data_IF_343685059315
#
_entry.id   IF_343685059315
#
_cell.length_a   1.000
_cell.length_b   1.000
_cell.length_c   1.000
_cell.angle_alpha   90.00
_cell.angle_beta   90.00
_cell.angle_gamma   90.00
#
_symmetry.space_group_name_H-M   'P 1'
#
loop_
_entity.id
_entity.type
_entity.pdbx_description
1 polymer ?
#
# COMPACT_ATOMS: atom_id res chain seq x y z
N UNK A 1 -6.49 23.22 21.56
CA UNK A 1 -7.89 22.57 21.48
C UNK A 1 -7.60 22.15 20.44
N UNK A 2 -7.32 22.40 19.29
CA UNK A 2 -8.02 21.66 17.44
C UNK A 2 -7.09 20.45 17.23
N UNK A 3 -5.80 19.84 18.16
CA UNK A 3 -5.67 18.45 17.92
C UNK A 3 -6.22 17.65 18.23
N UNK A 4 -7.10 17.74 19.37
CA UNK A 4 -8.16 16.74 20.20
C UNK A 4 -9.36 16.75 19.05
N UNK A 5 -9.57 17.42 18.43
CA UNK A 5 -10.62 17.94 17.15
C UNK A 5 -10.40 16.64 16.00
N UNK A 6 -9.10 16.98 15.79
CA UNK A 6 -8.43 16.40 14.99
C UNK A 6 -8.61 14.52 15.01
N UNK A 7 -8.19 14.35 16.38
CA UNK A 7 -8.44 12.58 16.72
C UNK A 7 -9.96 12.00 16.54
N UNK A 8 -10.89 13.12 16.96
CA UNK A 8 -12.46 13.16 17.12
C UNK A 8 -12.81 13.11 15.51
N UNK A 9 -12.28 13.76 14.75
CA UNK A 9 -12.56 13.51 13.52
C UNK A 9 -12.11 12.37 12.62
N UNK A 10 -11.03 11.76 13.33
CA UNK A 10 -10.57 10.31 12.48
C UNK A 10 -11.28 9.23 13.37
N UNK A 11 -12.43 9.76 14.20
CA UNK A 11 -13.22 8.50 14.61
C UNK A 11 -14.50 8.60 13.14
N UNK A 12 -14.70 9.90 12.79
CA UNK A 12 -15.98 9.36 11.75
C UNK A 12 -15.53 8.72 10.58
N UNK A 13 -14.28 8.22 9.93
CA UNK A 13 -14.53 6.95 9.09
C UNK A 13 -14.49 6.14 9.72
N UNK A 14 -13.79 5.24 10.84
CA UNK A 14 -14.05 4.14 11.65
C UNK A 14 -15.70 4.21 12.06
N UNK A 15 -16.38 5.01 12.19
CA UNK A 15 -17.58 4.84 12.66
C UNK A 15 -17.92 4.15 11.53
N UNK A 16 -18.18 5.04 10.27
CA UNK A 16 -18.77 5.34 8.90
C UNK A 16 -18.51 3.11 8.31
N UNK A 17 -17.03 2.86 8.56
CA UNK A 17 -16.87 1.56 8.10
C UNK A 17 -17.57 0.87 9.19
N UNK A 18 -17.76 0.67 10.67
CA UNK A 18 -18.34 0.05 11.67
C UNK A 18 -19.82 -0.13 11.23
N UNK A 19 -20.98 1.04 10.84
CA UNK A 19 -22.06 0.97 10.24
C UNK A 19 -21.97 0.11 9.09
N UNK A 20 -21.49 0.68 8.54
CA UNK A 20 -21.21 -0.08 6.60
C UNK A 20 -21.07 -1.45 6.73
N UNK A 21 -20.06 -2.34 7.66
CA UNK A 21 -19.79 -3.53 7.44
C UNK A 21 -21.25 -4.13 8.33
N UNK A 22 -22.11 -3.18 8.92
CA UNK A 22 -23.21 -4.40 9.22
C UNK A 22 -24.08 -4.41 8.36
N UNK A 23 -23.94 -4.00 6.88
CA UNK A 23 -24.86 -4.14 5.87
C UNK A 23 -23.82 -4.87 4.80
N UNK A 24 -22.58 -4.71 4.98
CA UNK A 24 -21.84 -6.05 4.20
C UNK A 24 -22.24 -7.41 4.06
N UNK A 25 -22.31 -8.08 3.19
CA UNK A 25 -22.52 -9.44 2.44
C UNK A 25 -21.26 -10.41 3.73
N UNK A 26 -21.02 -11.07 4.43
CA UNK A 26 -20.11 -12.15 4.27
C UNK A 26 -19.66 -12.97 3.22
N UNK A 27 -18.26 -12.68 2.81
CA UNK A 27 -17.62 -13.58 2.20
C UNK A 27 -17.90 -14.86 1.68
N UNK A 28 -18.49 -15.16 0.47
CA UNK A 28 -18.90 -16.66 0.34
C UNK A 28 -17.95 -17.41 0.36
N UNK A 29 -16.43 -17.52 0.38
CA UNK A 29 -15.44 -18.31 0.78
C UNK A 29 -15.75 -18.54 2.20
N UNK A 30 -15.76 -17.86 3.18
CA UNK A 30 -15.49 -17.93 4.73
C UNK A 30 -17.08 -18.59 4.80
N UNK A 31 -18.41 -18.21 4.44
CA UNK A 31 -19.62 -19.09 4.54
C UNK A 31 -19.19 -20.46 4.33
N UNK A 32 -18.94 -20.63 3.19
CA UNK A 32 -18.85 -22.19 2.77
C UNK A 32 -17.35 -23.02 4.11
N UNK A 33 -16.46 -22.13 3.88
CA UNK A 33 -15.45 -22.45 5.29
C UNK A 33 -16.43 -22.72 6.92
N UNK A 34 -17.20 -22.30 7.07
CA UNK A 34 -18.21 -22.59 8.36
C UNK A 34 -19.27 -23.39 8.41
N UNK A 35 -19.21 -24.00 6.65
CA UNK A 35 -20.01 -25.31 6.18
C UNK A 35 -21.54 -24.32 5.98
N UNK A 36 -21.44 -23.09 5.61
CA UNK A 36 -23.02 -22.59 5.16
C UNK A 36 -22.83 -22.31 4.00
N UNK A 37 -23.10 -23.71 3.13
CA UNK A 37 -22.78 -23.81 1.88
C UNK A 37 -24.12 -22.73 1.09
N UNK A 38 -25.41 -23.19 1.62
CA UNK A 38 -26.50 -22.27 1.04
C UNK A 38 -26.60 -20.94 1.35
N UNK A 39 -25.86 -20.95 2.06
CA UNK A 39 -25.95 -18.90 2.62
C UNK A 39 -24.86 -18.35 1.33
N UNK A 40 -23.75 -18.90 1.15
CA UNK A 40 -22.64 -19.27 0.13
C UNK A 40 -23.19 -19.23 -1.02
N UNK A 41 -24.00 -20.11 -1.35
CA UNK A 41 -24.48 -19.61 -2.80
C UNK A 41 -25.51 -18.78 -3.30
N UNK A 42 -26.62 -17.77 -2.08
CA UNK A 42 -27.11 -17.25 -2.35
C UNK A 42 -26.05 -16.21 -2.33
N UNK A 43 -25.28 -15.70 -1.90
CA UNK A 43 -24.73 -14.42 -1.96
C UNK A 43 -23.73 -14.64 -3.45
N UNK A 44 -22.92 -15.71 -3.74
CA UNK A 44 -22.81 -15.92 -5.48
C UNK A 44 -23.55 -15.66 -6.08
N UNK A 45 -25.12 -15.95 -5.89
CA UNK A 45 -25.77 -15.59 -6.92
C UNK A 45 -26.54 -14.38 -7.01
N UNK A 46 -26.17 -13.82 -6.09
CA UNK A 46 -26.12 -11.98 -6.10
C UNK A 46 -24.83 -10.99 -6.57
N UNK A 47 -24.06 -11.74 -6.81
CA UNK A 47 -22.59 -11.12 -7.37
C UNK A 47 -22.38 -11.62 -8.93
N UNK A 48 -22.71 -12.89 -9.25
CA UNK A 48 -22.10 -13.65 -10.25
C UNK A 48 -23.84 -13.57 -11.34
N UNK A 49 -23.23 -14.21 -12.80
CA UNK A 49 -24.39 -14.10 -13.46
C UNK A 49 -25.02 -15.95 -13.13
N UNK A 50 -26.02 -15.90 -13.29
CA UNK A 50 -26.91 -17.69 -12.78
C UNK A 50 -25.64 -18.92 -14.10
N UNK A 51 -25.41 -18.78 -14.93
CA UNK A 51 -23.96 -19.36 -15.34
C UNK A 51 -22.72 -20.03 -15.14
N UNK A 52 -22.82 -18.79 -14.02
CA UNK A 52 -21.44 -19.41 -13.82
C UNK A 52 -21.44 -19.19 -12.04
N UNK A 53 -22.67 -19.38 -11.22
CA UNK A 53 -22.64 -19.64 -10.23
C UNK A 53 -22.41 -21.53 -9.63
N UNK A 54 -22.84 -21.96 -10.85
CA UNK A 54 -22.54 -23.57 -10.08
C UNK A 54 -21.02 -23.74 -10.15
N UNK A 55 -20.33 -23.61 -11.16
CA UNK A 55 -19.23 -23.26 -11.28
C UNK A 55 -18.49 -22.57 -10.41
N UNK A 56 -18.62 -21.51 -9.70
CA UNK A 56 -18.34 -20.75 -9.08
C UNK A 56 -18.09 -21.77 -7.44
N UNK A 57 -19.36 -22.79 -6.93
CA UNK A 57 -19.50 -23.05 -6.12
C UNK A 57 -18.68 -24.43 -5.83
N UNK A 58 -18.54 -24.53 -7.06
CA UNK A 58 -17.61 -26.13 -7.06
C UNK A 58 -15.76 -25.52 -6.71
N UNK A 59 -15.48 -24.37 -7.14
CA UNK A 59 -13.98 -24.33 -7.21
C UNK A 59 -14.21 -23.91 -5.47
N UNK A 60 -15.02 -22.96 -4.70
CA UNK A 60 -15.17 -22.75 -3.55
C UNK A 60 -15.25 -24.23 -2.66
N UNK A 61 -15.81 -24.91 -3.10
CA UNK A 61 -16.20 -25.98 -2.17
C UNK A 61 -14.97 -26.88 -2.25
N UNK A 62 -13.89 -26.85 -4.03
CA UNK A 62 -12.73 -27.59 -3.58
C UNK A 62 -11.50 -26.89 -3.15
N UNK A 63 -11.49 -25.91 -3.21
CA UNK A 63 -10.76 -24.63 -1.98
C UNK A 63 -10.72 -24.78 -0.31
N UNK A 64 -11.88 -24.97 -0.27
CA UNK A 64 -12.25 -25.39 1.07
C UNK A 64 -11.92 -27.09 1.49
N UNK A 65 -12.45 -27.91 0.82
CA UNK A 65 -11.82 -29.06 0.50
C UNK A 65 -10.54 -29.84 1.60
N UNK A 66 -9.34 -28.20 0.36
CA UNK A 66 -8.10 -28.53 0.33
C UNK A 66 -8.01 -27.83 1.40
N UNK A 67 -8.03 -27.29 2.17
CA UNK A 67 -8.26 -26.21 3.47
C UNK A 67 -7.92 -26.66 4.92
N UNK A 68 -7.29 -28.18 5.03
CA UNK A 68 -6.42 -28.59 6.01
C UNK A 68 -6.43 -27.25 7.13
N UNK A 69 -7.60 -27.15 8.32
CA UNK A 69 -7.48 -26.09 9.38
C UNK A 69 -6.26 -25.97 9.58
N UNK A 70 -5.16 -24.51 10.00
CA UNK A 70 -4.37 -24.00 10.36
C UNK A 70 -3.06 -24.79 9.07
N UNK A 71 -2.80 -23.49 8.24
CA UNK A 71 -1.94 -23.32 7.96
C UNK A 71 -0.60 -23.94 8.84
N UNK A 72 0.74 -24.50 8.87
CA UNK A 72 1.47 -23.85 9.60
C UNK A 72 2.55 -22.85 9.60
N UNK A 73 3.23 -22.04 10.24
CA UNK A 73 4.17 -21.20 10.05
C UNK A 73 5.60 -21.57 8.95
N UNK A 74 5.65 -22.78 9.64
CA UNK A 74 6.64 -23.59 8.57
C UNK A 74 6.57 -24.04 7.21
N UNK A 75 5.60 -23.96 6.61
CA UNK A 75 4.48 -23.42 5.46
C UNK A 75 5.34 -22.55 4.47
N UNK A 76 5.39 -21.74 5.18
CA UNK A 76 5.92 -20.37 4.31
C UNK A 76 7.57 -20.59 4.00
N UNK A 77 8.41 -21.28 5.11
CA UNK A 77 9.73 -21.81 4.46
C UNK A 77 9.86 -23.12 2.94
N UNK A 78 8.67 -23.53 2.91
CA UNK A 78 8.78 -24.74 1.66
C UNK A 78 8.22 -24.05 0.64
N UNK A 79 8.78 -24.68 -0.43
CA UNK A 79 8.81 -24.01 -1.70
C UNK A 79 7.35 -24.50 -1.98
N UNK A 80 6.67 -23.68 -3.08
CA UNK A 80 6.85 -22.46 -3.86
C UNK A 80 6.43 -21.37 -2.70
N UNK A 81 5.76 -21.34 -1.42
CA UNK A 81 5.39 -20.48 -0.40
C UNK A 81 6.60 -19.37 -0.19
N UNK A 82 7.77 -19.74 0.10
CA UNK A 82 8.81 -19.42 0.68
C UNK A 82 8.92 -18.03 -0.96
N UNK A 83 9.35 -18.56 -1.81
CA UNK A 83 9.49 -17.67 -3.09
C UNK A 83 8.20 -16.24 -3.06
N UNK A 84 7.21 -16.70 -2.74
CA UNK A 84 6.16 -15.98 -2.24
C UNK A 84 6.35 -14.57 -1.42
N UNK A 85 6.94 -15.12 -0.53
CA UNK A 85 7.14 -14.93 1.22
C UNK A 85 8.37 -13.56 0.86
N UNK A 86 9.38 -14.58 0.16
CA UNK A 86 10.36 -13.11 0.30
C UNK A 86 10.40 -12.38 -0.66
N UNK A 87 9.71 -12.58 -2.07
CA UNK A 87 9.18 -11.71 -2.86
C UNK A 87 8.64 -10.57 -1.97
N UNK A 88 7.29 -10.70 -0.89
CA UNK A 88 6.25 -9.93 -0.52
C UNK A 88 7.13 -8.91 0.32
N UNK A 89 8.14 -9.99 1.02
CA UNK A 89 8.76 -9.12 1.81
C UNK A 89 10.23 -8.24 1.42
N UNK A 90 11.02 -8.53 0.78
CA UNK A 90 11.72 -7.62 -0.53
C UNK A 90 11.21 -6.45 -0.25
N UNK A 91 9.57 -6.82 -1.43
CA UNK A 91 8.62 -5.27 -1.90
C UNK A 91 9.25 -4.37 -0.84
N UNK A 92 8.50 -4.89 0.28
CA UNK A 92 8.12 -3.91 1.28
C UNK A 92 8.98 -3.69 2.08
N UNK A 93 10.27 -4.19 2.20
CA UNK A 93 11.54 -3.96 2.70
C UNK A 93 12.27 -2.80 1.35
N UNK A 94 12.37 -2.87 -0.05
CA UNK A 94 12.16 -1.91 -0.96
C UNK A 94 12.09 -0.46 -0.55
N UNK A 95 10.82 -0.99 -0.70
CA UNK A 95 9.68 -0.12 -0.35
C UNK A 95 9.84 1.03 0.69
N UNK A 96 10.68 0.39 2.07
CA UNK A 96 10.57 1.45 3.16
C UNK A 96 12.66 1.60 2.81
N UNK A 97 12.97 1.28 2.42
CA UNK A 97 14.17 1.82 1.97
C UNK A 97 14.47 2.56 0.80
N UNK A 98 14.06 3.19 -0.11
CA UNK A 98 13.09 4.02 -0.68
C UNK A 98 12.85 5.54 -0.23
N UNK A 99 12.77 4.86 0.96
CA UNK A 99 13.03 6.86 1.87
C UNK A 99 11.53 8.03 1.99
N UNK A 100 10.02 7.00 1.38
CA UNK A 100 8.95 7.42 1.92
C UNK A 100 8.83 8.36 3.05
N UNK A 101 8.73 7.83 3.91
CA UNK A 101 8.70 8.40 5.28
C UNK A 101 9.56 9.77 5.21
N UNK A 102 10.79 9.47 5.18
CA UNK A 102 11.52 10.77 5.51
C UNK A 102 11.21 11.86 4.22
N UNK A 103 11.35 11.30 3.12
CA UNK A 103 10.18 12.42 1.96
C UNK A 103 9.62 13.64 3.11
N UNK A 104 8.83 12.46 2.91
CA UNK A 104 6.95 12.95 3.53
C UNK A 104 7.20 13.86 4.36
N UNK A 105 7.46 13.05 5.80
CA UNK A 105 8.04 14.34 6.52
C UNK A 105 8.81 15.37 7.06
N UNK A 106 10.26 15.54 5.87
CA UNK A 106 10.87 16.49 5.90
C UNK A 106 10.51 17.49 4.16
N UNK A 107 9.30 16.97 3.59
CA UNK A 107 8.85 17.58 2.49
C UNK A 107 8.13 19.17 2.85
N UNK A 108 7.64 19.45 4.51
CA UNK A 108 7.15 20.45 4.44
C UNK A 108 8.43 21.64 4.85
N UNK A 109 9.59 21.01 5.11
CA UNK A 109 11.08 21.80 5.33
C UNK A 109 10.89 22.52 3.69
N UNK A 110 11.23 21.47 2.96
CA UNK A 110 11.98 22.00 1.46
C UNK A 110 10.30 22.76 1.21
N UNK A 111 8.86 22.86 1.39
CA UNK A 111 8.44 24.01 1.12
C UNK A 111 8.52 25.26 1.56
N UNK A 112 8.70 25.02 2.94
CA UNK A 112 8.91 27.01 3.60
C UNK A 112 10.22 27.22 2.97
N UNK A 113 11.12 26.64 2.79
CA UNK A 113 12.69 27.38 2.15
C UNK A 113 11.95 28.22 0.67
N UNK A 114 11.04 27.97 0.16
CA UNK A 114 10.43 28.18 -0.94
C UNK A 114 9.32 29.33 -0.93
N UNK A 115 9.30 29.86 0.42
CA UNK A 115 8.03 30.32 0.41
C UNK A 115 6.91 29.92 0.77
N UNK A 116 6.80 28.98 0.88
CA UNK A 116 5.14 28.48 1.56
C UNK A 116 5.23 28.42 3.47
N UNK A 117 5.15 29.35 3.50
CA UNK A 117 5.36 29.27 5.36
C UNK A 117 4.11 28.56 6.15
N UNK A 118 2.88 28.33 4.93
CA UNK A 118 1.99 27.56 5.97
C UNK A 118 2.16 26.04 5.39
N UNK A 119 2.21 25.19 6.53
CA UNK A 119 2.53 23.84 6.70
C UNK A 119 1.29 23.08 6.19
N UNK A 120 -0.18 23.55 6.41
CA UNK A 120 -1.39 23.42 6.07
C UNK A 120 -0.95 23.24 4.33
N UNK A 121 -0.60 24.02 3.93
CA UNK A 121 -0.77 24.27 2.06
C UNK A 121 0.29 23.08 1.84
N UNK A 122 1.70 23.49 2.22
CA UNK A 122 2.41 22.27 2.17
C UNK A 122 1.87 20.58 2.72
N UNK A 123 1.09 20.63 3.35
CA UNK A 123 0.71 18.97 3.29
C UNK A 123 -0.38 18.92 2.28
N UNK A 124 -1.36 19.34 1.94
CA UNK A 124 -2.69 19.69 1.14
C UNK A 124 -2.39 19.83 -0.26
N UNK A 125 -0.77 20.09 -0.60
CA UNK A 125 -0.11 19.70 -1.78
C UNK A 125 0.13 18.27 -2.27
N UNK A 126 0.87 17.95 -1.03
CA UNK A 126 1.37 16.59 -1.05
C UNK A 126 0.69 15.20 -0.69
N UNK A 127 -0.52 15.84 -0.48
CA UNK A 127 -2.07 15.04 -0.42
C UNK A 127 -2.59 15.13 -1.93
N UNK A 128 -2.81 16.05 -2.24
CA UNK A 128 -3.43 16.28 -3.87
C UNK A 128 -2.08 15.48 -4.85
N UNK A 129 -1.21 15.22 -4.92
CA UNK A 129 -0.26 14.63 -5.63
C UNK A 129 -0.13 13.26 -5.09
N UNK A 130 -0.63 13.00 -3.83
CA UNK A 130 -0.54 11.30 -3.51
C UNK A 130 -1.45 10.91 -4.32
N UNK A 131 -2.97 11.64 -3.91
CA UNK A 131 -4.49 10.50 -4.24
C UNK A 131 -4.39 10.73 -5.77
N UNK A 132 -3.51 11.94 -6.77
CA UNK A 132 -3.67 11.93 -8.43
C UNK A 132 -2.90 11.11 -8.36
N UNK A 133 -1.57 10.96 -7.90
CA UNK A 133 -0.94 9.29 -8.26
C UNK A 133 -1.66 8.04 -8.29
N UNK A 134 -2.55 8.09 -7.03
CA UNK A 134 -3.07 6.75 -6.66
C UNK A 134 -4.23 6.48 -7.80
N UNK A 135 -4.92 7.71 -8.11
CA UNK A 135 -6.11 7.50 -9.16
C UNK A 135 -5.90 7.33 -10.73
N UNK A 136 -4.48 7.91 -10.83
CA UNK A 136 -3.42 7.06 -11.89
C UNK A 136 -3.08 5.59 -12.23
N UNK A 137 -2.61 5.68 -10.44
CA UNK A 137 -2.47 4.09 -10.81
C UNK A 137 -3.85 2.94 -10.85
N UNK A 138 -4.33 3.51 -9.73
CA UNK A 138 -5.67 2.96 -10.36
C UNK A 138 -6.35 2.35 -11.68
N UNK A 139 -6.17 3.50 -12.55
CA UNK A 139 -6.50 3.25 -14.44
C UNK A 139 -5.46 2.50 -15.18
N UNK A 140 -4.21 2.32 -14.48
CA UNK A 140 -2.95 1.85 -15.27
C UNK A 140 -2.74 0.66 -14.94
N UNK A 141 -3.33 0.42 -13.77
CA UNK A 141 -2.99 -1.16 -13.13
C UNK A 141 -3.68 -2.19 -14.27
N UNK A 142 -4.62 -2.04 -14.44
CA UNK A 142 -6.10 -2.89 -14.85
C UNK A 142 -5.25 -2.83 -16.87
N UNK A 143 -4.45 -1.92 -16.88
CA UNK A 143 -4.31 -1.69 -18.36
C UNK A 143 -2.87 -2.27 -18.57
N UNK A 144 -1.67 -1.92 -17.62
CA UNK A 144 -0.29 -1.77 -18.40
C UNK A 144 0.51 -3.10 -17.41
N UNK A 145 -0.75 -3.54 -16.80
CA UNK A 145 0.04 -4.96 -15.56
C UNK A 145 0.81 -4.26 -14.53
N UNK A 146 1.07 -5.07 -13.34
CA UNK A 146 1.49 -4.47 -11.60
C UNK A 146 3.34 -4.28 -12.16
N UNK A 147 4.21 -5.43 -12.27
CA UNK A 147 5.55 -5.11 -12.95
C UNK A 147 5.68 -4.21 -13.24
N UNK A 148 5.25 -3.98 -14.32
CA UNK A 148 5.82 -2.43 -15.12
C UNK A 148 5.73 -1.02 -14.47
N UNK A 149 4.30 -1.19 -13.93
CA UNK A 149 3.93 -0.04 -13.00
C UNK A 149 4.66 0.25 -11.66
N UNK A 150 5.68 -0.80 -11.20
CA UNK A 150 6.42 -1.51 -10.54
C UNK A 150 7.95 -0.76 -10.86
N UNK A 151 8.39 -0.97 -11.54
CA UNK A 151 9.72 -0.68 -12.26
C UNK A 151 9.33 0.59 -12.78
N UNK A 152 8.51 1.47 -13.45
CA UNK A 152 8.20 2.62 -13.52
C UNK A 152 8.52 3.64 -12.16
N UNK A 153 7.50 3.46 -11.28
CA UNK A 153 7.78 3.98 -9.99
C UNK A 153 9.13 4.00 -9.43
N UNK A 154 9.57 2.92 -9.39
CA UNK A 154 11.13 3.33 -9.09
C UNK A 154 12.05 4.09 -9.63
N UNK A 155 11.76 3.70 -10.95
CA UNK A 155 12.73 4.65 -11.77
C UNK A 155 12.51 6.13 -12.08
N UNK A 156 11.02 6.59 -11.38
CA UNK A 156 10.50 7.57 -11.01
C UNK A 156 11.00 8.40 -10.06
N UNK A 157 10.79 7.31 -9.49
CA UNK A 157 11.61 8.01 -7.41
C UNK A 157 13.26 7.80 -7.47
N UNK A 158 13.87 7.32 -8.67
CA UNK A 158 15.37 7.05 -8.41
C UNK A 158 16.02 8.90 -9.05
N UNK A 159 15.36 9.38 -10.15
CA UNK A 159 15.35 10.45 -10.81
C UNK A 159 14.31 11.45 -10.00
N UNK A 160 13.58 11.78 -9.36
CA UNK A 160 13.36 12.12 -8.76
C UNK A 160 14.38 12.54 -7.44
N UNK A 161 14.92 11.93 -6.66
CA UNK A 161 15.67 11.57 -5.53
C UNK A 161 17.34 12.05 -6.38
N UNK A 162 17.58 12.24 -7.85
CA UNK A 162 18.67 12.81 -8.54
C UNK A 162 17.98 15.05 -8.51
N UNK A 163 17.07 14.46 -8.57
CA UNK A 163 16.76 16.10 -9.01
C UNK A 163 16.71 16.77 -7.40
N UNK A 164 16.38 16.09 -6.66
CA UNK A 164 16.37 16.56 -4.98
C UNK A 164 17.84 16.86 -4.65
N UNK A 165 19.12 16.09 -5.00
CA UNK A 165 20.18 16.06 -4.50
C UNK A 165 20.83 16.85 -5.46
N UNK A 166 20.87 17.16 -6.73
CA UNK A 166 21.12 17.74 -7.30
C UNK A 166 20.76 19.52 -6.95
N UNK A 167 19.18 19.62 -7.10
CA UNK A 167 19.22 21.36 -6.37
C UNK A 167 19.73 21.33 -5.03
N UNK A 168 20.01 20.59 -4.09
CA UNK A 168 21.03 21.12 -2.86
C UNK A 168 22.48 20.95 -3.03
N UNK A 169 22.68 19.78 -3.75
CA UNK A 169 24.42 19.76 -3.73
C UNK A 169 25.36 20.29 -4.77
N UNK A 170 24.74 21.38 -5.83
CA UNK A 170 25.30 21.98 -7.24
C UNK A 170 25.11 23.39 -6.79
N UNK A 171 26.63 24.40 -6.95
CA UNK A 171 25.83 25.77 -6.85
C UNK A 171 25.14 26.40 -8.16
N UNK A 172 23.76 25.92 -8.17
CA UNK A 172 23.21 26.40 -8.86
C UNK A 172 22.50 27.81 -8.34
N UNK A 173 21.65 28.55 -8.68
CA UNK A 173 21.06 30.10 -8.38
C UNK A 173 19.80 29.81 -7.62
N UNK A 174 20.07 30.05 -6.38
CA UNK A 174 18.77 30.07 -5.28
C UNK A 174 17.40 29.95 -5.77
N UNK A 175 16.70 30.49 -6.11
CA UNK A 175 15.65 30.14 -7.25
C UNK A 175 15.99 28.88 -7.88
N UNK A 176 16.66 28.62 -8.46
CA UNK A 176 16.63 27.25 -9.55
C UNK A 176 16.69 25.88 -8.56
N UNK A 177 17.52 25.76 -7.43
CA UNK A 177 17.65 25.17 -6.20
C UNK A 177 16.82 24.41 -5.53
N UNK A 178 15.49 25.82 -5.25
CA UNK A 178 14.34 25.22 -4.62
C UNK A 178 13.38 24.94 -5.49
N UNK A 179 13.04 25.58 -6.70
CA UNK A 179 11.81 25.00 -7.49
C UNK A 179 12.59 23.27 -8.26
N UNK A 180 13.91 22.70 -8.15
CA UNK A 180 14.49 21.19 -8.59
C UNK A 180 13.87 20.92 -7.17
N UNK A 181 14.54 21.29 -5.78
CA UNK A 181 13.93 20.44 -4.58
C UNK A 181 12.30 20.24 -4.15
N UNK A 182 11.20 20.99 -4.75
CA UNK A 182 10.31 21.11 -4.56
C UNK A 182 9.36 20.17 -6.04
N UNK A 183 10.06 20.48 -7.34
CA UNK A 183 9.53 19.51 -7.95
C UNK A 183 10.03 18.19 -8.46
N UNK A 184 11.03 17.75 -7.90
CA UNK A 184 11.85 16.54 -6.87
C UNK A 184 10.68 15.90 -5.97
N UNK A 185 10.58 16.96 -5.05
CA UNK A 185 9.61 15.69 -3.64
C UNK A 185 8.66 15.56 -4.47
N UNK A 186 7.91 16.35 -4.71
CA UNK A 186 6.35 16.28 -6.06
C UNK A 186 6.46 15.19 -6.44
N UNK A 187 7.11 15.31 -7.15
CA UNK A 187 7.12 13.96 -8.41
C UNK A 187 7.76 12.44 -7.57
N UNK A 188 8.69 12.88 -6.69
CA UNK A 188 8.98 11.37 -5.88
C UNK A 188 7.38 10.77 -5.14
N UNK A 189 6.76 11.65 -4.69
CA UNK A 189 6.00 11.75 -4.05
C UNK A 189 4.32 10.75 -5.13
N UNK A 190 4.43 11.24 -5.84
CA UNK A 190 3.94 11.21 -7.07
C UNK A 190 4.08 10.14 -7.57
N UNK A 191 5.36 9.72 -8.33
CA UNK A 191 5.58 7.84 -8.80
C UNK A 191 5.79 7.02 -7.34
N UNK A 192 5.84 7.57 -6.82
CA UNK A 192 5.48 6.48 -5.23
C UNK A 192 3.66 6.14 -5.43
N UNK A 193 3.35 7.16 -5.12
CA UNK A 193 1.75 6.98 -5.51
C UNK A 193 1.16 5.54 -6.20
N UNK A 194 2.02 6.02 -7.42
CA UNK A 194 1.72 5.55 -8.86
C UNK A 194 1.32 4.30 -8.85
N UNK A 195 2.46 2.94 -7.72
CA UNK A 195 3.28 2.27 -8.05
C UNK A 195 3.44 1.33 -6.60
N UNK A 196 4.75 1.96 -5.79
CA UNK A 196 5.48 1.19 -5.04
C UNK A 196 4.44 1.18 -4.13
N UNK A 197 3.35 2.20 -3.64
CA UNK A 197 2.35 2.04 -2.50
C UNK A 197 1.53 1.30 -3.17
N UNK A 198 0.47 1.24 -4.23
CA UNK A 198 -0.72 0.17 -4.18
C UNK A 198 -0.33 -1.23 -4.78
N UNK A 199 0.37 -1.09 -5.61
CA UNK A 199 1.12 -2.12 -6.62
C UNK A 199 1.76 -3.21 -5.35
N UNK A 200 2.47 -2.79 -4.42
CA UNK A 200 2.88 -3.90 -3.70
C UNK A 200 2.10 -4.65 -2.86
N UNK A 201 1.12 -3.61 -2.27
CA UNK A 201 0.02 -4.00 -1.39
C UNK A 201 -1.01 -5.02 -1.98
N UNK A 202 -1.05 -4.98 -3.50
CA UNK A 202 -1.89 -6.27 -4.59
C UNK A 202 -1.29 -7.37 -4.58
N UNK A 203 -0.25 -6.87 -5.32
CA UNK A 203 1.09 -8.34 -5.84
C UNK A 203 1.30 -9.08 -4.70
N UNK A 204 1.22 -8.71 -3.60
CA UNK A 204 1.07 -10.08 -2.75
C UNK A 204 0.46 -11.44 -2.19
N UNK A 205 -1.27 -10.18 -2.39
CA UNK A 205 -2.02 -11.62 -1.94
C UNK A 205 -2.49 -12.23 -3.69
N UNK A 206 -2.22 -11.70 -4.55
CA UNK A 206 -2.19 -12.12 -5.78
C UNK A 206 -1.01 -13.05 -6.17
N UNK A 207 -0.23 -13.28 -5.47
CA UNK A 207 0.51 -14.53 -5.73
C UNK A 207 0.38 -15.30 -4.78
N UNK A 208 0.26 -15.21 -3.95
CA UNK A 208 -0.28 -16.18 -2.55
C UNK A 208 -1.39 -17.25 -3.03
N UNK A 209 -1.53 -18.27 -2.47
CA UNK A 209 -2.22 -18.77 -2.27
C UNK A 209 -3.09 -18.84 -1.31
N UNK A 210 -4.55 -18.98 -1.36
CA UNK A 210 -5.18 -18.63 -0.40
C UNK A 210 -5.29 -18.65 1.25
N UNK A 211 -4.79 -20.25 1.18
CA UNK A 211 -3.98 -20.66 2.65
C UNK A 211 -3.09 -20.38 3.41
N UNK A 212 -1.85 -19.61 2.36
CA UNK A 212 -1.06 -18.84 2.99
C UNK A 212 -0.85 -17.31 2.98
N UNK A 213 -1.69 -16.68 2.28
CA UNK A 213 -2.01 -15.42 2.12
C UNK A 213 -2.02 -14.44 3.30
N UNK A 214 -3.39 -14.91 4.63
CA UNK A 214 -2.88 -13.92 5.46
C UNK A 214 -1.46 -13.76 6.32
N UNK A 215 -1.01 -14.90 6.53
CA UNK A 215 0.84 -15.31 6.96
C UNK A 215 2.09 -14.81 6.23
N UNK A 216 1.67 -14.52 4.57
CA UNK A 216 2.72 -13.64 3.87
C UNK A 216 2.27 -12.43 3.93
N UNK A 217 1.20 -12.02 4.15
CA UNK A 217 0.66 -10.55 4.53
C UNK A 217 1.04 -10.17 5.92
N UNK A 218 1.20 -11.08 6.83
CA UNK A 218 1.59 -10.74 8.67
C UNK A 218 2.77 -10.38 8.57
N UNK A 219 4.04 -11.28 7.84
CA UNK A 219 5.42 -11.32 7.41
C UNK A 219 5.73 -10.19 6.93
N UNK A 220 4.81 -9.60 5.86
CA UNK A 220 5.26 -8.59 4.71
C UNK A 220 5.52 -7.31 5.34
N UNK A 221 4.18 -7.36 6.48
CA UNK A 221 3.49 -5.75 7.79
C UNK A 221 4.63 -6.02 7.91
N UNK A 222 5.24 -7.31 8.71
CA UNK A 222 5.99 -7.08 10.10
C UNK A 222 7.24 -6.66 9.78
N UNK A 223 7.65 -6.95 8.13
CA UNK A 223 9.48 -6.53 7.81
C UNK A 223 9.02 -4.98 7.46
N UNK A 224 7.76 -4.54 6.82
CA UNK A 224 7.34 -3.38 6.91
C UNK A 224 7.75 -2.23 8.31
N UNK A 225 6.64 -2.66 9.45
CA UNK A 225 6.95 -1.90 10.87
C UNK A 225 8.26 -2.00 11.55
N UNK A 226 9.03 -3.28 11.39
CA UNK A 226 10.54 -3.41 12.12
C UNK A 226 11.06 -2.16 10.97
N UNK A 227 10.90 -1.70 10.12
CA UNK A 227 12.12 -1.32 9.55
C UNK A 227 11.41 0.48 9.65
N UNK A 228 10.15 0.61 9.81
CA UNK A 228 9.77 2.31 10.13
C UNK A 228 10.05 2.40 11.70
N UNK A 229 10.07 1.12 12.35
CA UNK A 229 10.75 1.42 13.91
C UNK A 229 12.16 1.69 14.29
N UNK A 230 13.14 0.70 13.07
CA UNK A 230 14.38 1.27 13.41
C UNK A 230 14.39 2.47 12.84
N UNK A 231 13.89 3.34 11.78
CA UNK A 231 13.82 4.45 11.50
C UNK A 231 13.86 5.61 11.80
N UNK A 232 12.76 5.30 13.15
CA UNK A 232 12.61 6.20 14.08
C UNK A 232 13.11 6.11 15.29
N UNK A 233 13.53 5.02 15.87
CA UNK A 233 15.00 4.63 17.23
C UNK A 233 15.87 5.25 16.75
N UNK A 234 16.74 5.38 15.93
CA UNK A 234 17.73 5.97 15.23
C UNK A 234 17.70 7.37 15.45
N UNK A 235 16.81 8.23 14.84
CA UNK A 235 16.28 9.39 15.17
C UNK A 235 16.12 9.82 16.20
N UNK A 236 15.52 9.05 17.53
CA UNK A 236 15.53 9.17 18.35
C UNK A 236 16.41 9.44 19.75
N UNK A 237 17.95 8.72 18.70
CA UNK A 237 19.11 8.95 19.67
C UNK A 237 19.56 10.06 19.30
N UNK A 238 19.64 10.34 18.44
CA UNK A 238 20.71 11.06 17.50
C UNK A 238 19.96 12.68 18.35
N UNK A 239 18.63 13.09 18.58
CA UNK A 239 18.05 14.10 19.16
C UNK A 239 18.40 13.72 20.78
#
# INVERSE_FOLDING_TARGET
MMWRTMLYAACVPGFLIVVGMQFAVESPRWLAKVGRFDDARKVVESLWEPSEVGKSMEEIKAVVANDDSQSSWSELLVEPHNRVALIGGSLFFLQQFAGINGVLYFSSLTFRDVGITSGALASLYVGITNFGGALVASNLMDKQGRKKLLIVSYLGMAFAMFLIVYGISFPVDDGVAHSLSITGTLLYIFTFALGAGPVTGIIIPELSSARTRSKVMGFSFTVHWLKQKDALSRKLRCL
#
